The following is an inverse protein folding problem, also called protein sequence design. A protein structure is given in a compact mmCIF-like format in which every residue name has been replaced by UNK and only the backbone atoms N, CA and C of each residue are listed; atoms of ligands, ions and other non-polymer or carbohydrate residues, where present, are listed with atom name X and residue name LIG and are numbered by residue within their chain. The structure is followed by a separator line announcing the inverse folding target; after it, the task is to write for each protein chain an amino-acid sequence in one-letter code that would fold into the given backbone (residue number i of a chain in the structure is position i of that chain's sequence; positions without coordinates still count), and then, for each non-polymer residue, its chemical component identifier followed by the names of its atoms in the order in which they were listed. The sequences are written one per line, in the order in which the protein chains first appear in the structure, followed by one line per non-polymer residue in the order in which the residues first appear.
data_IF_129921858702
#
_entry.id   IF_129921858702
#
_cell.length_a   1.000
_cell.length_b   1.000
_cell.length_c   1.000
_cell.angle_alpha   90.00
_cell.angle_beta   90.00
_cell.angle_gamma   90.00
#
_symmetry.space_group_name_H-M   'P 1'
#
loop_
_entity.id
_entity.type
_entity.pdbx_description
1 polymer ?
#
# COMPACT_ATOMS: atom_id res chain seq x y z
N UNK A 1 38.23 -6.33 -29.86
CA UNK A 1 39.44 -5.34 -29.45
C UNK A 1 38.97 -3.79 -29.36
N UNK A 2 39.06 -3.19 -27.93
CA UNK A 2 38.69 -2.26 -27.87
C UNK A 2 40.16 -1.22 -28.65
N UNK A 3 39.22 -0.60 -29.91
CA UNK A 3 40.36 0.71 -30.02
C UNK A 3 40.75 1.70 -28.94
N UNK A 4 41.87 1.31 -27.91
CA UNK A 4 42.09 2.66 -26.95
C UNK A 4 42.56 4.16 -27.39
N UNK A 5 41.62 4.68 -27.57
CA UNK A 5 41.95 6.06 -27.91
C UNK A 5 42.84 6.45 -27.08
N UNK A 6 43.74 7.41 -27.74
CA UNK A 6 44.97 8.06 -27.00
C UNK A 6 44.73 8.91 -26.26
N UNK A 7 45.10 10.00 -25.14
CA UNK A 7 44.86 10.58 -24.46
C UNK A 7 45.22 12.29 -24.99
N UNK A 8 45.88 12.21 -25.96
CA UNK A 8 46.23 13.52 -27.23
C UNK A 8 44.76 13.30 -27.85
N UNK A 9 44.29 12.55 -28.24
CA UNK A 9 42.81 12.91 -28.91
C UNK A 9 41.32 12.90 -28.13
N UNK A 10 42.08 12.76 -26.67
CA UNK A 10 40.68 13.16 -25.57
C UNK A 10 41.02 14.48 -25.06
N UNK A 11 41.88 14.90 -25.25
CA UNK A 11 42.02 16.36 -25.33
C UNK A 11 41.62 17.58 -26.04
N UNK A 12 41.94 17.32 -27.46
CA UNK A 12 41.91 17.89 -28.78
C UNK A 12 40.09 17.47 -28.72
N UNK A 13 39.45 16.87 -28.58
CA UNK A 13 38.05 16.51 -28.78
C UNK A 13 37.29 17.69 -27.33
N UNK A 14 38.04 17.68 -26.13
CA UNK A 14 37.94 18.55 -24.84
C UNK A 14 37.54 19.81 -25.63
N UNK A 15 39.35 20.07 -26.14
CA UNK A 15 38.97 21.49 -26.26
C UNK A 15 37.88 22.13 -27.34
N UNK A 16 37.57 21.25 -28.37
CA UNK A 16 36.83 21.57 -29.40
C UNK A 16 35.40 21.70 -28.84
N UNK A 17 35.01 20.84 -27.89
CA UNK A 17 33.74 21.25 -26.91
C UNK A 17 33.64 22.29 -26.71
N UNK A 18 34.69 22.81 -25.76
CA UNK A 18 34.89 23.93 -25.03
C UNK A 18 34.59 25.57 -25.78
N UNK A 19 35.01 25.28 -26.94
CA UNK A 19 34.98 26.23 -28.13
C UNK A 19 33.24 25.95 -28.70
N UNK A 20 32.71 25.81 -27.94
CA UNK A 20 31.18 25.97 -28.20
C UNK A 20 30.36 25.01 -29.20
N UNK A 21 31.62 23.75 -29.30
CA UNK A 21 30.28 23.03 -30.75
C UNK A 21 30.21 21.73 -30.11
N UNK A 22 28.98 21.54 -30.59
CA UNK A 22 28.45 19.65 -29.62
C UNK A 22 29.45 18.53 -29.59
N UNK A 23 28.91 17.96 -29.02
CA UNK A 23 29.44 16.37 -28.77
C UNK A 23 29.19 15.49 -29.66
N UNK A 24 28.42 15.91 -30.72
CA UNK A 24 27.90 15.37 -32.08
C UNK A 24 28.91 15.74 -33.34
N UNK A 25 29.00 16.64 -33.20
CA UNK A 25 30.13 17.64 -34.46
C UNK A 25 31.17 17.16 -33.88
N UNK A 26 31.93 16.92 -32.40
CA UNK A 26 33.21 16.38 -32.15
C UNK A 26 33.54 15.29 -32.80
N UNK A 27 32.36 14.23 -32.46
CA UNK A 27 32.31 13.00 -32.79
C UNK A 27 33.03 12.84 -34.28
N UNK A 28 31.90 13.38 -34.97
CA UNK A 28 31.86 13.05 -36.70
C UNK A 28 33.32 13.64 -36.93
N UNK A 29 33.83 14.70 -36.51
CA UNK A 29 34.97 15.45 -36.70
C UNK A 29 36.51 14.61 -36.31
N UNK A 30 36.37 14.33 -35.48
CA UNK A 30 37.87 12.84 -35.06
C UNK A 30 37.18 11.25 -35.46
N UNK A 31 36.78 11.19 -36.00
CA UNK A 31 35.81 9.65 -36.43
C UNK A 31 36.01 9.21 -35.13
N UNK A 32 35.42 9.56 -33.87
CA UNK A 32 35.29 8.59 -32.87
C UNK A 32 33.55 8.59 -32.39
N UNK A 33 33.22 8.02 -31.49
CA UNK A 33 32.28 7.11 -31.19
C UNK A 33 31.41 8.78 -30.16
N UNK A 34 30.58 8.81 -30.32
CA UNK A 34 29.46 9.69 -29.82
C UNK A 34 29.78 9.32 -28.07
N UNK A 35 29.23 8.19 -27.55
CA UNK A 35 30.18 7.76 -26.16
C UNK A 35 31.47 8.33 -25.46
N UNK A 36 32.53 8.34 -26.44
CA UNK A 36 33.46 8.78 -26.03
C UNK A 36 33.61 9.63 -26.17
N UNK A 37 33.15 10.92 -26.81
CA UNK A 37 33.22 12.19 -26.95
C UNK A 37 32.31 13.10 -25.80
N UNK A 38 31.05 11.89 -25.41
CA UNK A 38 30.25 12.15 -24.24
C UNK A 38 31.38 11.64 -22.87
N UNK A 39 31.94 10.91 -22.89
CA UNK A 39 32.84 10.22 -21.94
C UNK A 39 34.17 10.95 -21.44
N UNK A 40 34.81 11.76 -22.76
CA UNK A 40 35.56 12.55 -22.17
C UNK A 40 35.32 13.81 -21.66
N UNK A 41 34.24 14.55 -21.98
CA UNK A 41 33.89 16.13 -21.17
C UNK A 41 33.43 15.10 -19.91
N UNK A 42 33.01 14.67 -19.54
CA UNK A 42 32.68 14.15 -18.40
C UNK A 42 33.77 14.28 -17.52
N UNK A 43 34.89 13.11 -17.98
CA UNK A 43 35.79 12.97 -17.13
C UNK A 43 36.61 13.88 -17.00
N UNK A 44 36.56 14.83 -17.50
CA UNK A 44 37.24 16.56 -17.16
C UNK A 44 36.50 17.17 -16.66
N UNK A 45 34.93 17.21 -16.57
CA UNK A 45 34.16 18.05 -15.96
C UNK A 45 34.55 16.96 -14.17
N UNK A 46 34.96 15.75 -14.38
CA UNK A 46 35.26 15.40 -13.03
C UNK A 46 36.55 15.44 -11.95
N UNK A 47 37.33 15.56 -12.86
CA UNK A 47 38.82 15.80 -12.39
C UNK A 47 38.86 16.78 -11.85
N UNK A 48 38.53 17.20 -10.60
CA UNK A 48 39.00 18.18 -9.62
C UNK A 48 40.66 18.85 -10.11
N UNK A 49 40.66 20.37 -10.18
CA UNK A 49 41.81 21.08 -10.38
C UNK A 49 42.76 20.87 -9.58
N UNK A 50 43.96 20.33 -10.06
CA UNK A 50 44.95 20.02 -8.65
C UNK A 50 45.34 21.56 -8.61
N UNK A 51 45.46 21.74 -6.94
CA UNK A 51 45.84 22.95 -7.05
C UNK A 51 47.90 22.95 -7.36
N UNK A 52 47.72 24.20 -8.04
CA UNK A 52 49.21 24.69 -8.71
C UNK A 52 49.84 25.31 -7.10
N UNK A 53 50.01 24.13 -6.12
CA UNK A 53 51.42 24.79 -5.01
C UNK A 53 52.86 24.91 -5.38
N UNK A 54 53.27 25.85 -6.05
CA UNK A 54 54.47 25.94 -5.89
C UNK A 54 55.60 25.91 -4.42
N UNK A 55 56.32 25.16 -4.54
CA UNK A 55 56.97 24.86 -3.79
C UNK A 55 57.84 25.98 -3.44
N UNK A 56 58.15 26.23 -2.24
CA UNK A 56 58.89 26.79 -0.94
C UNK A 56 58.89 26.57 0.41
N UNK A 57 59.92 26.45 1.13
CA UNK A 57 59.76 25.23 2.54
C UNK A 57 59.12 26.08 3.32
N UNK A 58 58.64 24.85 4.18
CA UNK A 58 58.87 25.10 6.10
C UNK A 58 58.85 26.05 6.73
N UNK A 59 57.64 26.55 7.30
CA UNK A 59 58.08 27.62 8.39
C UNK A 59 57.20 26.98 9.57
N UNK A 60 57.85 26.44 10.68
CA UNK A 60 57.57 26.38 12.18
C UNK A 60 55.83 26.40 12.89
N UNK A 61 55.75 25.28 13.09
CA UNK A 61 54.01 24.83 13.50
C UNK A 61 54.35 25.57 15.01
N UNK A 62 54.08 26.71 14.78
CA UNK A 62 53.80 27.47 16.26
C UNK A 62 52.13 27.31 16.35
N UNK A 63 51.68 27.15 17.57
CA UNK A 63 50.44 26.74 18.14
C UNK A 63 49.99 27.99 18.60
N UNK A 64 48.08 28.01 17.73
CA UNK A 64 47.31 28.71 17.52
C UNK A 64 45.99 28.70 17.20
N UNK A 65 44.65 28.28 18.06
CA UNK A 65 44.10 27.83 18.12
C UNK A 65 42.87 28.01 16.83
N UNK A 66 42.23 26.89 16.24
CA UNK A 66 41.40 26.72 15.44
C UNK A 66 40.82 27.93 14.77
N UNK A 67 40.75 28.38 13.65
CA UNK A 67 40.03 29.80 13.21
C UNK A 67 38.38 29.15 13.76
N UNK A 68 38.40 30.46 14.76
CA UNK A 68 36.92 30.21 15.02
C UNK A 68 35.94 30.29 13.90
N UNK A 69 35.38 29.04 13.55
CA UNK A 69 34.11 28.94 12.93
C UNK A 69 32.80 29.29 13.26
N UNK A 70 32.92 30.72 13.75
CA UNK A 70 31.52 31.48 14.22
C UNK A 70 30.78 32.02 13.06
N UNK A 71 29.35 32.04 12.77
CA UNK A 71 28.75 32.73 11.97
C UNK A 71 28.00 33.18 12.65
N UNK A 72 27.21 34.72 12.17
CA UNK A 72 25.86 35.14 12.22
C UNK A 72 24.55 34.67 12.63
N UNK A 73 23.69 34.56 13.02
CA UNK A 73 22.70 34.10 13.17
C UNK A 73 22.16 34.33 11.64
N UNK A 74 22.11 35.50 10.84
CA UNK A 74 21.56 35.66 9.34
C UNK A 74 22.57 34.60 8.33
N UNK A 75 23.67 34.49 8.33
CA UNK A 75 24.26 33.57 7.52
C UNK A 75 24.22 32.33 7.68
N UNK A 76 23.99 31.88 9.12
CA UNK A 76 24.14 30.64 9.41
C UNK A 76 22.71 29.90 9.02
N UNK A 77 21.39 30.95 9.38
CA UNK A 77 20.13 31.11 8.57
C UNK A 77 19.76 30.57 7.05
N UNK A 78 20.77 31.37 6.30
CA UNK A 78 20.42 31.21 5.10
C UNK A 78 21.58 29.92 4.61
N UNK A 79 22.36 29.65 5.20
CA UNK A 79 22.87 28.34 5.36
C UNK A 79 22.39 26.80 5.40
N UNK A 80 21.92 27.05 6.54
CA UNK A 80 20.71 25.74 6.75
C UNK A 80 19.52 25.96 5.94
N UNK A 81 18.77 27.13 5.19
CA UNK A 81 17.56 27.39 4.35
C UNK A 81 16.76 27.32 5.79
N UNK A 82 16.94 28.04 6.58
CA UNK A 82 15.76 28.34 7.70
C UNK A 82 15.51 29.89 7.74
N UNK A 83 14.83 30.42 8.69
CA UNK A 83 14.49 31.59 9.38
C UNK A 83 15.29 32.27 9.95
N UNK A 84 15.76 33.17 10.70
CA UNK A 84 16.74 33.96 11.49
C UNK A 84 15.58 33.35 12.94
N UNK A 85 14.45 33.60 12.66
CA UNK A 85 13.76 33.05 13.95
C UNK A 85 13.87 31.78 14.36
N UNK A 86 14.07 31.18 13.27
CA UNK A 86 13.61 29.46 13.20
C UNK A 86 15.44 29.22 14.30
N UNK A 87 16.39 30.08 13.64
CA UNK A 87 17.87 29.77 14.49
C UNK A 87 17.86 30.03 15.82
N UNK A 88 16.93 31.18 16.35
CA UNK A 88 17.18 31.56 17.66
C UNK A 88 16.34 29.96 18.30
N UNK A 89 14.59 29.87 17.81
CA UNK A 89 14.22 29.14 18.19
C UNK A 89 14.63 27.11 18.49
N UNK A 90 15.82 27.19 17.60
CA UNK A 90 16.83 25.88 17.51
C UNK A 90 17.76 25.70 18.56
N UNK A 91 18.09 27.25 18.62
CA UNK A 91 19.18 27.47 19.81
C UNK A 91 18.57 27.12 20.94
N UNK A 92 17.27 27.81 21.42
CA UNK A 92 16.74 27.41 22.88
C UNK A 92 16.27 26.21 22.93
N UNK A 93 16.42 25.28 21.64
CA UNK A 93 15.73 23.36 21.54
C UNK A 93 17.44 22.86 21.64
N UNK A 94 18.14 23.27 21.67
CA UNK A 94 19.66 23.25 21.79
C UNK A 94 20.12 22.30 20.47
N UNK A 95 19.43 22.24 19.39
CA UNK A 95 19.79 22.07 18.10
C UNK A 95 21.27 22.86 16.91
N UNK A 96 21.07 24.06 17.51
CA UNK A 96 22.52 25.39 17.27
C UNK A 96 23.05 25.55 18.66
N UNK A 97 24.34 25.18 18.75
CA UNK A 97 25.44 25.79 19.32
C UNK A 97 25.62 27.23 19.61
N UNK A 98 25.72 28.06 20.48
CA UNK A 98 25.41 29.66 20.54
C UNK A 98 27.18 30.09 21.49
N UNK A 99 27.98 29.87 20.85
CA UNK A 99 29.26 30.78 21.60
C UNK A 99 29.03 31.68 22.17
N UNK A 100 28.04 33.08 21.59
CA UNK A 100 28.27 34.61 22.39
C UNK A 100 26.99 34.86 21.87
N UNK A 101 27.02 36.70 22.28
CA UNK A 101 25.72 37.34 21.63
C UNK A 101 26.08 37.71 19.95
N UNK A 102 25.03 36.82 18.99
CA UNK A 102 25.03 36.65 17.84
C UNK A 102 26.46 35.95 17.44
N UNK A 103 26.45 35.12 17.85
CA UNK A 103 27.46 34.16 17.44
C UNK A 103 27.23 32.50 17.70
N UNK A 104 27.24 32.30 16.71
CA UNK A 104 27.09 30.56 17.08
C UNK A 104 28.35 29.65 16.39
N UNK A 105 28.68 28.58 17.09
CA UNK A 105 29.60 27.49 15.97
C UNK A 105 28.63 26.74 14.75
N UNK A 106 29.40 27.38 14.04
CA UNK A 106 29.15 27.09 12.37
C UNK A 106 29.39 25.48 12.41
N UNK A 107 30.36 24.80 12.29
CA UNK A 107 30.32 23.45 12.02
C UNK A 107 29.56 21.96 13.19
N UNK A 108 29.16 22.91 14.39
CA UNK A 108 28.64 21.95 15.58
C UNK A 108 26.86 22.01 15.27
N UNK A 109 26.51 23.36 15.07
CA UNK A 109 25.33 23.72 14.43
C UNK A 109 24.29 23.15 13.35
N UNK A 110 25.71 22.98 12.26
CA UNK A 110 24.87 22.41 11.17
C UNK A 110 24.77 20.61 10.88
N UNK A 111 25.65 20.32 11.57
CA UNK A 111 25.92 18.72 11.98
C UNK A 111 24.87 18.37 12.79
N UNK A 112 24.35 19.20 14.20
CA UNK A 112 23.20 18.97 15.23
C UNK A 112 21.97 19.11 14.19
N UNK A 113 21.94 20.22 13.94
CA UNK A 113 20.61 20.30 12.43
C UNK A 113 20.51 19.47 11.82
N UNK A 114 21.30 18.61 10.60
CA UNK A 114 21.52 17.74 10.20
C UNK A 114 21.04 16.31 10.66
N UNK A 115 21.31 15.99 12.45
CA UNK A 115 21.11 15.10 12.76
C UNK A 115 19.62 15.37 13.05
N UNK A 116 18.94 16.29 13.51
CA UNK A 116 17.25 16.61 14.18
C UNK A 116 16.80 16.17 13.15
N UNK A 117 16.94 16.53 11.50
CA UNK A 117 16.21 16.15 10.17
C UNK A 117 16.45 14.94 10.01
N UNK A 118 17.34 14.20 10.34
CA UNK A 118 17.81 12.51 10.15
C UNK A 118 16.35 11.96 11.36
N UNK A 119 16.50 12.25 12.50
CA UNK A 119 15.67 11.78 13.65
C UNK A 119 14.69 12.15 13.27
N UNK A 120 13.80 13.29 12.54
CA UNK A 120 12.13 13.65 12.14
C UNK A 120 12.11 12.61 10.84
N UNK A 121 12.91 12.34 9.78
CA UNK A 121 12.72 11.56 9.17
C UNK A 121 12.21 10.56 9.23
N UNK A 122 13.14 9.37 10.01
CA UNK A 122 13.41 8.16 10.64
C UNK A 122 12.22 8.06 11.28
N UNK A 123 11.41 8.77 12.50
CA UNK A 123 9.99 9.01 12.38
C UNK A 123 8.93 9.28 11.91
N UNK A 124 8.85 9.81 11.04
CA UNK A 124 8.53 9.77 9.78
C UNK A 124 8.09 8.60 8.66
N UNK A 125 9.43 8.13 8.77
CA UNK A 125 9.46 6.76 7.62
C UNK A 125 9.75 6.18 7.86
N UNK A 126 9.79 5.39 9.36
CA UNK A 126 9.92 4.22 9.99
C UNK A 126 8.35 2.87 9.66
N UNK A 127 8.87 1.76 10.18
CA UNK A 127 8.13 1.01 10.08
C UNK A 127 6.41 1.24 10.24
N UNK A 128 6.36 1.63 11.46
CA UNK A 128 4.70 2.37 11.52
C UNK A 128 4.41 3.27 10.52
N UNK A 129 4.62 3.61 9.36
CA UNK A 129 4.18 4.29 8.16
C UNK A 129 3.88 3.46 7.47
N UNK A 130 4.47 2.52 7.34
CA UNK A 130 4.13 1.34 6.33
C UNK A 130 2.96 0.46 6.74
N UNK A 131 3.14 -0.04 8.41
CA UNK A 131 2.37 -0.83 8.44
C UNK A 131 0.71 0.10 8.60
N UNK A 132 0.63 1.50 9.22
CA UNK A 132 -0.54 2.01 9.06
C UNK A 132 -0.92 2.10 7.63
N UNK A 133 0.11 2.62 6.84
CA UNK A 133 -0.53 2.44 4.95
C UNK A 133 -1.23 0.66 4.73
N UNK A 134 -0.73 -0.21 4.96
CA UNK A 134 -1.16 -1.57 4.91
C UNK A 134 -2.39 -1.53 5.72
N UNK A 135 -2.25 -1.35 6.64
CA UNK A 135 -3.63 -1.80 7.43
C UNK A 135 -4.74 -0.43 6.80
N UNK A 136 -4.52 0.57 6.37
CA UNK A 136 -5.51 1.63 5.98
C UNK A 136 -6.08 1.11 4.70
N UNK A 137 -4.54 0.24 3.73
CA UNK A 137 -5.22 -0.24 2.34
C UNK A 137 -5.87 -1.64 2.81
N UNK A 138 -5.92 -2.20 3.40
CA UNK A 138 -6.61 -3.38 4.16
C UNK A 138 -8.30 -3.12 4.18
N UNK A 139 -8.57 -1.88 4.65
CA UNK A 139 -9.67 -1.52 5.38
C UNK A 139 -10.28 -0.75 4.38
N UNK A 140 -9.65 -0.02 3.28
CA UNK A 140 -10.59 0.71 1.93
C UNK A 140 -10.74 -0.67 1.03
N UNK A 141 -9.94 -2.10 1.19
CA UNK A 141 -10.14 -2.98 0.27
C UNK A 141 -11.79 -3.67 1.13
N UNK A 142 -11.99 -4.05 2.22
CA UNK A 142 -12.84 -3.99 2.60
C UNK A 142 -14.09 -3.30 2.73
N UNK A 143 -14.11 -1.90 3.01
CA UNK A 143 -14.77 -0.98 2.91
C UNK A 143 -15.59 -0.90 0.98
N UNK A 144 -14.43 -1.09 0.20
CA UNK A 144 -15.06 -1.08 -0.92
C UNK A 144 -15.63 -2.52 -1.51
N UNK A 145 -15.36 -3.38 -1.02
CA UNK A 145 -16.36 -5.04 -0.91
C UNK A 145 -17.71 -5.05 -0.24
N UNK A 146 -17.60 -3.99 0.17
CA UNK A 146 -19.22 -3.88 1.28
C UNK A 146 -19.59 -2.46 0.27
N UNK A 147 -19.28 -1.70 -0.44
CA UNK A 147 -20.18 -0.98 -1.24
C UNK A 147 -20.24 -1.56 -2.59
N UNK A 148 -19.11 -2.19 -2.86
CA UNK A 148 -19.32 -3.51 -3.70
C UNK A 148 -21.18 -4.05 -3.66
N UNK A 149 -21.29 -5.12 -2.48
CA UNK A 149 -22.37 -5.77 -1.93
C UNK A 149 -23.80 -4.90 -1.90
N UNK A 150 -23.22 -3.48 -1.76
CA UNK A 150 -24.65 -2.33 -1.26
C UNK A 150 -24.98 -2.32 -2.85
N UNK A 151 -24.26 -2.00 -3.39
CA UNK A 151 -24.21 -1.53 -5.14
C UNK A 151 -25.38 -2.88 -5.80
N UNK A 152 -24.52 -3.82 -5.45
CA UNK A 152 -25.38 -4.74 -6.09
C UNK A 152 -26.42 -5.46 -5.55
N UNK A 153 -26.81 -5.33 -4.30
CA UNK A 153 -28.49 -5.13 -3.99
C UNK A 153 -29.15 -4.23 -4.06
N UNK A 154 -28.51 -2.78 -4.93
CA UNK A 154 -29.40 -1.40 -4.91
C UNK A 154 -29.88 -1.54 -6.27
N UNK A 155 -28.66 -2.62 -6.93
CA UNK A 155 -29.38 -2.92 -8.79
C UNK A 155 -29.87 -3.90 -8.68
N UNK A 156 -31.07 -4.91 -7.47
CA UNK A 156 -31.23 -5.60 -7.51
C UNK A 156 -30.57 -7.12 -8.36
N UNK A 157 -29.59 -7.26 -8.12
CA UNK A 157 -28.53 -8.74 -8.86
C UNK A 157 -28.62 -9.66 -6.99
N UNK A 158 -28.93 -9.10 -6.21
CA UNK A 158 -28.69 -9.91 -5.07
C UNK A 158 -30.31 -9.79 -4.27
N UNK A 159 -30.71 -10.99 -3.75
CA UNK A 159 -32.30 -11.29 -3.34
C UNK A 159 -31.76 -11.72 -2.12
N UNK A 160 -32.24 -11.62 -1.06
CA UNK A 160 -32.20 -12.33 0.05
C UNK A 160 -33.08 -14.04 0.42
N UNK A 161 -32.09 -14.79 0.82
CA UNK A 161 -32.92 -15.85 1.10
C UNK A 161 -34.07 -16.02 1.61
N UNK A 162 -34.67 -14.94 2.98
CA UNK A 162 -35.87 -15.16 3.54
C UNK A 162 -36.79 -14.23 2.87
N UNK A 163 -36.66 -13.56 1.41
CA UNK A 163 -37.52 -12.61 0.54
C UNK A 163 -37.92 -14.12 -0.80
N UNK A 164 -36.80 -14.79 -0.83
CA UNK A 164 -36.91 -16.30 -1.66
C UNK A 164 -38.01 -17.05 -0.94
N UNK A 165 -37.76 -17.42 0.35
CA UNK A 165 -38.51 -18.08 1.33
C UNK A 165 -40.19 -17.68 1.19
N UNK A 166 -40.02 -16.29 1.63
CA UNK A 166 -41.15 -16.06 1.83
C UNK A 166 -42.56 -15.79 0.71
N UNK A 167 -41.40 -15.80 -0.43
CA UNK A 167 -42.26 -15.71 -1.91
C UNK A 167 -43.16 -17.03 -2.37
N UNK A 168 -41.76 -18.09 -1.99
CA UNK A 168 -42.28 -19.36 -2.41
C UNK A 168 -43.37 -19.81 -1.45
N UNK A 169 -43.59 -19.43 -0.24
CA UNK A 169 -44.16 -19.74 0.58
C UNK A 169 -45.73 -19.00 0.40
N UNK A 170 -45.59 -17.81 -0.02
CA UNK A 170 -46.87 -16.98 -0.20
C UNK A 170 -47.46 -18.01 -1.54
N UNK A 171 -46.80 -18.17 -2.68
CA UNK A 171 -46.91 -19.09 -4.07
C UNK A 171 -47.83 -20.36 -3.58
N UNK A 172 -46.93 -21.29 -2.59
CA UNK A 172 -47.66 -22.50 -2.46
C UNK A 172 -48.69 -22.22 -1.05
N UNK A 173 -48.52 -21.93 -0.69
CA UNK A 173 -50.55 -21.03 -0.37
C UNK A 173 -51.52 -20.29 -1.04
N UNK A 174 -51.07 -20.20 -1.87
CA UNK A 174 -51.96 -19.90 -2.79
C UNK A 174 -52.69 -20.76 -3.73
N UNK A 175 -51.41 -21.50 -3.87
CA UNK A 175 -51.75 -23.05 -4.90
C UNK A 175 -52.95 -23.72 -3.91
N UNK A 176 -52.55 -23.58 -2.45
CA UNK A 176 -53.12 -24.49 -2.18
C UNK A 176 -55.30 -23.78 -1.86
N UNK A 177 -54.92 -22.95 -1.56
CA UNK A 177 -56.02 -22.43 -1.38
C UNK A 177 -57.00 -22.51 -2.94
N UNK A 178 -56.40 -21.99 -4.05
CA UNK A 178 -57.05 -22.50 -5.10
C UNK A 178 -57.67 -23.74 -5.15
N UNK A 179 -56.68 -25.03 -5.54
CA UNK A 179 -56.96 -26.11 -5.26
C UNK A 179 -57.58 -26.72 -4.24
N UNK A 180 -58.03 -26.25 -2.97
CA UNK A 180 -58.75 -26.73 -2.03
C UNK A 180 -60.68 -26.07 -1.99
N UNK A 181 -60.42 -24.86 -3.11
CA UNK A 181 -61.38 -24.49 -3.42
C UNK A 181 -62.05 -25.25 -4.73
N UNK A 182 -61.93 -26.43 -5.33
CA UNK A 182 -62.45 -27.48 -6.34
C UNK A 182 -63.30 -28.23 -6.18
N UNK A 183 -63.17 -28.97 -5.00
CA UNK A 183 -64.74 -29.99 -4.62
C UNK A 183 -66.02 -28.97 -4.63
N UNK A 184 -65.75 -27.57 -4.15
CA UNK A 184 -67.03 -26.48 -4.09
C UNK A 184 -67.50 -26.04 -5.60
N UNK A 185 -66.81 -25.55 -6.16
CA UNK A 185 -66.82 -25.44 -7.71
C UNK A 185 -67.25 -26.50 -8.40
N UNK A 186 -66.64 -27.74 -8.39
CA UNK A 186 -67.39 -29.29 -8.99
C UNK A 186 -68.99 -29.59 -8.72
N UNK A 187 -68.94 -29.05 -7.20
CA UNK A 187 -70.70 -29.20 -6.78
C UNK A 187 -71.27 -28.22 -7.44
N UNK A 188 -71.06 -26.71 -7.93
CA UNK A 188 -71.79 -26.19 -8.00
C UNK A 188 -72.35 -26.08 -9.86
N UNK A 189 -71.02 -26.63 -10.06
CA UNK A 189 -70.98 -27.06 -11.74
C UNK A 189 -71.96 -28.35 -12.10
N UNK A 190 -71.59 -28.78 -11.40
CA UNK A 190 -72.57 -30.58 -11.36
C UNK A 190 -72.98 -30.66 -10.48
N UNK A 191 -74.61 -30.51 -10.79
CA UNK A 191 -76.11 -30.22 -9.98
C UNK A 191 -75.65 -31.84 -9.13
N UNK A 192 -75.55 -32.92 -10.28
CA UNK A 192 -75.79 -34.36 -10.03
C UNK A 192 -74.84 -35.34 -9.21
N UNK A 193 -73.90 -34.31 -8.39
CA UNK A 193 -72.42 -34.79 -7.69
C UNK A 193 -73.32 -35.29 -6.70
N UNK A 194 -73.46 -36.25 -5.84
CA UNK A 194 -73.57 -37.05 -4.61
C UNK A 194 -72.59 -36.12 -3.24
N UNK A 195 -73.11 -35.55 -2.19
CA UNK A 195 -72.16 -35.39 -0.89
C UNK A 195 -71.13 -36.10 -1.05
N UNK A 196 -71.42 -37.58 -1.58
CA UNK A 196 -70.08 -38.65 -1.22
C UNK A 196 -68.76 -38.34 -2.14
N UNK A 197 -69.29 -37.96 -3.57
CA UNK A 197 -68.83 -38.03 -4.47
C UNK A 197 -67.73 -36.73 -4.32
N UNK A 198 -68.07 -35.54 -3.79
CA UNK A 198 -67.42 -34.23 -3.72
C UNK A 198 -66.55 -34.65 -2.40
N UNK A 199 -66.76 -35.49 -1.00
CA UNK A 199 -66.02 -35.60 -0.25
C UNK A 199 -65.06 -36.52 -0.96
N UNK A 200 -65.28 -37.40 -1.48
CA UNK A 200 -63.87 -38.22 -2.04
C UNK A 200 -62.98 -37.65 -2.93
N UNK A 201 -63.70 -36.03 -3.64
CA UNK A 201 -62.79 -35.30 -4.66
C UNK A 201 -61.92 -34.52 -3.37
N UNK A 202 -62.31 -33.96 -1.78
CA UNK A 202 -62.21 -33.52 -0.99
C UNK A 202 -60.86 -33.96 -0.80
N UNK A 203 -61.29 -35.58 -0.66
CA UNK A 203 -60.52 -36.17 0.00
C UNK A 203 -58.70 -36.83 -0.98
N UNK A 204 -59.26 -37.11 -1.58
CA UNK A 204 -58.14 -37.29 -2.43
C UNK A 204 -57.00 -36.19 -3.21
N UNK A 205 -57.37 -34.88 -3.08
CA UNK A 205 -57.00 -33.49 -3.13
C UNK A 205 -56.23 -33.27 -1.52
N UNK A 206 -56.67 -33.47 -0.05
CA UNK A 206 -55.68 -33.64 0.68
C UNK A 206 -54.71 -34.38 0.21
N UNK A 207 -55.03 -36.00 0.39
CA UNK A 207 -53.75 -36.88 -0.02
C UNK A 207 -53.25 -36.67 -0.72
N UNK A 208 -52.89 -36.11 -2.23
CA UNK A 208 -52.53 -35.80 -3.27
C UNK A 208 -51.07 -34.27 -2.89
N UNK A 209 -52.19 -33.23 -1.97
CA UNK A 209 -51.42 -32.22 -1.31
C UNK A 209 -50.31 -32.74 -0.26
N UNK A 210 -50.74 -33.62 0.44
CA UNK A 210 -49.75 -34.06 1.90
C UNK A 210 -48.69 -35.10 0.81
N UNK A 211 -49.27 -35.91 0.12
CA UNK A 211 -47.55 -36.73 -0.31
C UNK A 211 -47.00 -35.41 -1.29
N UNK A 212 -47.39 -34.66 -1.75
CA UNK A 212 -46.26 -33.24 -2.56
C UNK A 212 -45.57 -32.95 -0.77
N UNK A 213 -45.85 -32.78 -0.17
CA UNK A 213 -45.40 -32.23 0.74
C UNK A 213 -44.00 -32.62 1.58
N UNK A 214 -44.82 -34.45 1.91
CA UNK A 214 -43.96 -35.12 2.59
C UNK A 214 -42.49 -35.66 1.55
N UNK A 215 -42.72 -35.45 0.22
CA UNK A 215 -41.28 -35.59 -0.59
C UNK A 215 -40.67 -35.34 -1.16
N UNK A 216 -40.35 -33.64 0.17
CA UNK A 216 -39.27 -32.72 -0.11
C UNK A 216 -38.27 -32.73 1.19
N UNK A 217 -38.64 -33.87 2.29
CA UNK A 217 -38.31 -33.95 3.49
C UNK A 217 -37.54 -34.96 3.71
N UNK A 218 -36.75 -35.96 2.91
CA UNK A 218 -36.34 -36.61 2.81
C UNK A 218 -35.21 -36.33 2.02
N UNK A 219 -34.51 -35.70 1.64
CA UNK A 219 -33.46 -35.10 0.63
C UNK A 219 -32.56 -33.27 0.80
N UNK A 220 -33.55 -32.21 1.20
CA UNK A 220 -32.97 -31.45 1.46
C UNK A 220 -32.40 -30.42 2.37
N UNK A 221 -32.47 -31.09 3.47
CA UNK A 221 -31.91 -30.92 4.75
C UNK A 221 -30.27 -30.48 4.91
N UNK A 222 -29.85 -31.25 4.43
CA UNK A 222 -28.59 -31.43 4.51
C UNK A 222 -27.55 -31.15 3.62
N UNK A 223 -28.18 -30.81 2.82
CA UNK A 223 -27.14 -29.81 1.34
C UNK A 223 -27.58 -28.54 1.42
N UNK A 224 -28.01 -27.95 1.97
CA UNK A 224 -28.19 -26.43 2.59
C UNK A 224 -27.14 -26.17 3.48
N UNK A 225 -26.91 -26.93 4.60
CA UNK A 225 -25.37 -26.38 5.30
C UNK A 225 -24.33 -26.86 4.96
N UNK A 226 -24.16 -27.65 3.93
CA UNK A 226 -22.99 -28.34 3.10
C UNK A 226 -22.17 -26.99 2.50
N UNK A 227 -23.02 -25.82 1.48
CA UNK A 227 -23.08 -24.90 0.65
C UNK A 227 -22.64 -24.20 1.58
N UNK A 228 -22.99 -23.44 3.11
CA UNK A 228 -22.69 -22.66 3.66
C UNK A 228 -20.85 -22.86 4.65
N UNK A 229 -20.56 -23.66 4.69
CA UNK A 229 -18.91 -23.43 5.12
C UNK A 229 -18.06 -23.92 3.78
N UNK A 230 -18.42 -23.53 2.82
CA UNK A 230 -17.28 -22.90 1.74
C UNK A 230 -16.23 -22.39 2.08
N UNK A 231 -14.92 -22.72 2.51
CA UNK A 231 -13.88 -22.68 2.59
C UNK A 231 -12.82 -21.59 3.68
N UNK A 232 -13.10 -21.61 4.73
CA UNK A 232 -12.18 -20.75 5.38
C UNK A 232 -10.43 -21.67 5.31
N UNK A 233 -9.61 -21.26 4.74
CA UNK A 233 -8.46 -21.95 4.45
C UNK A 233 -7.67 -21.02 5.72
N UNK A 234 -7.71 -21.94 6.74
CA UNK A 234 -6.87 -21.88 7.58
C UNK A 234 -6.56 -23.32 7.98
N UNK A 235 -5.04 -23.38 7.64
CA UNK A 235 -4.38 -24.55 8.32
C UNK A 235 -2.94 -24.01 8.30
N UNK A 236 -2.08 -23.55 8.77
CA UNK A 236 -1.00 -22.58 9.12
C UNK A 236 -0.50 -23.76 9.74
N UNK A 237 0.33 -24.54 9.70
CA UNK A 237 1.32 -25.14 9.83
C UNK A 237 2.29 -24.29 11.25
N UNK A 238 1.74 -24.73 12.26
CA UNK A 238 3.05 -24.15 13.37
C UNK A 238 3.25 -25.72 14.49
N UNK A 239 4.35 -26.19 13.50
CA UNK A 239 5.55 -27.21 13.59
C UNK A 239 5.64 -26.68 15.26
N UNK A 240 4.93 -27.32 17.08
CA UNK A 240 5.56 -27.00 18.19
C UNK A 240 6.73 -27.81 18.25
N UNK A 241 7.45 -27.79 18.44
CA UNK A 241 8.97 -27.84 18.57
C UNK A 241 8.83 -27.82 20.33
N UNK A 242 9.01 -29.00 20.48
CA UNK A 242 9.07 -29.93 21.79
C UNK A 242 10.74 -28.89 22.26
N UNK A 243 10.73 -28.51 23.15
CA UNK A 243 11.75 -27.74 24.09
C UNK A 243 10.89 -28.38 26.14
N UNK A 244 12.05 -29.42 26.74
CA UNK A 244 11.72 -30.05 27.53
C UNK A 244 12.12 -28.69 28.61
N UNK A 245 11.38 -28.31 29.82
CA UNK A 245 12.24 -27.89 31.09
C UNK A 245 11.32 -28.80 32.37
N UNK A 246 12.06 -29.83 32.76
CA UNK A 246 11.84 -29.62 33.94
C UNK A 246 12.09 -28.47 35.05
N UNK A 247 11.33 -28.35 35.95
CA UNK A 247 11.89 -27.72 37.09
C UNK A 247 10.64 -27.47 38.19
N UNK A 248 9.94 -28.57 39.44
CA UNK A 248 10.73 -28.67 40.51
C UNK A 248 10.25 -27.78 41.25
N UNK A 249 9.14 -28.33 42.48
CA UNK A 249 9.00 -27.63 43.64
C UNK A 249 7.73 -26.59 43.79
N UNK A 250 6.45 -26.64 44.38
CA UNK A 250 6.96 -27.10 46.03
C UNK A 250 5.15 -27.40 46.36
N UNK A 251 5.37 -28.44 47.27
CA UNK A 251 4.66 -28.18 48.68
C UNK A 251 4.87 -27.37 49.43
#
# INVERSE_FOLDING_TARGET
MAKGYSDELRQQVIAFINEGNTVRQAAEKFSVSPSFAAKAHKKHAEQPEAPLFSDEPASEVEDAPADDGTITAIDLAELIGVSKRAVSDFAERGIIVKTGRNRYDMRQSVQLYCEHLRAMAAGRGGENVDTLATERARLAREQADQAAMKNAAMRKELITVAEVRHEWVSIARRIRNVVMSVPSRCRQMLPHLTTYDVDLIDTEIRAALAELGEKDDDGSADDITAGSLGRANTSAETETVGLDREDGLST
#
